data_IF_004690938908
#
_entry.id   IF_004690938908
#
_cell.length_a   1.000
_cell.length_b   1.000
_cell.length_c   1.000
_cell.angle_alpha   90.00
_cell.angle_beta   90.00
_cell.angle_gamma   90.00
#
_symmetry.space_group_name_H-M   'P 1'
#
loop_
_entity.id
_entity.type
_entity.pdbx_description
1 polymer ?
#
# COMPACT_ATOMS: atom_id res chain seq x y z
N UNK A 1 53.50 -37.22 15.26
CA UNK A 1 52.21 -37.48 14.97
C UNK A 1 50.86 -36.80 15.56
N UNK A 2 50.97 -35.88 16.64
CA UNK A 2 50.20 -35.57 17.42
C UNK A 2 49.88 -33.74 17.11
N UNK A 3 50.87 -33.28 16.67
CA UNK A 3 50.62 -31.97 16.28
C UNK A 3 49.71 -31.10 15.14
N UNK A 4 49.95 -32.02 13.68
CA UNK A 4 48.98 -31.92 12.98
C UNK A 4 47.64 -32.07 12.97
N UNK A 5 47.12 -33.43 13.99
CA UNK A 5 45.74 -33.24 14.10
C UNK A 5 45.25 -32.01 14.70
N UNK A 6 45.80 -31.48 15.78
CA UNK A 6 45.62 -30.46 16.56
C UNK A 6 45.56 -29.39 15.77
N UNK A 7 46.37 -29.07 14.53
CA UNK A 7 46.18 -28.33 13.93
C UNK A 7 44.82 -28.21 12.29
N UNK A 8 44.69 -29.45 12.12
CA UNK A 8 43.50 -29.88 11.47
C UNK A 8 42.46 -29.55 12.21
N UNK A 9 42.29 -30.12 13.45
CA UNK A 9 40.78 -29.74 14.33
C UNK A 9 40.72 -28.40 14.36
N UNK A 10 41.58 -27.18 14.57
CA UNK A 10 41.49 -25.86 14.60
C UNK A 10 40.92 -25.44 13.62
N UNK A 11 42.12 -25.73 12.03
CA UNK A 11 40.95 -25.00 11.05
C UNK A 11 39.72 -25.74 10.68
N UNK A 12 39.30 -26.68 11.25
CA UNK A 12 37.33 -27.57 10.72
C UNK A 12 36.79 -26.71 12.00
N UNK A 13 37.11 -26.27 12.86
CA UNK A 13 36.37 -25.54 13.85
C UNK A 13 35.89 -23.87 13.46
N UNK A 14 37.69 -23.33 12.71
CA UNK A 14 37.38 -21.84 12.51
C UNK A 14 36.34 -22.27 11.38
N UNK A 15 36.89 -22.70 10.11
CA UNK A 15 35.78 -22.97 9.36
C UNK A 15 33.78 -22.80 9.02
N UNK A 16 34.17 -24.01 10.50
CA UNK A 16 32.29 -24.01 10.61
C UNK A 16 31.83 -23.12 11.17
N UNK A 17 33.20 -22.22 12.26
CA UNK A 17 32.41 -20.97 12.84
C UNK A 17 32.32 -19.84 11.72
N UNK A 18 33.06 -19.67 10.71
CA UNK A 18 33.25 -18.66 10.15
C UNK A 18 31.51 -18.94 8.78
N UNK A 19 31.36 -20.64 8.79
CA UNK A 19 30.28 -20.72 7.54
C UNK A 19 29.01 -20.66 8.32
N UNK A 20 29.12 -20.81 9.73
CA UNK A 20 27.66 -21.15 10.84
C UNK A 20 27.85 -19.48 10.56
N UNK A 21 28.60 -17.97 11.08
CA UNK A 21 28.33 -16.87 10.92
C UNK A 21 27.46 -16.37 9.23
N UNK A 22 28.48 -17.00 8.50
CA UNK A 22 27.80 -16.55 7.19
C UNK A 22 26.31 -16.90 7.15
N UNK A 23 26.05 -18.09 7.24
CA UNK A 23 24.75 -18.63 6.94
C UNK A 23 23.54 -17.87 7.77
N UNK A 24 24.36 -17.26 9.21
CA UNK A 24 23.25 -16.23 9.86
C UNK A 24 23.10 -15.16 9.62
N UNK A 25 23.92 -14.67 9.18
CA UNK A 25 24.12 -13.38 7.98
C UNK A 25 23.04 -13.24 7.14
N UNK A 26 23.39 -14.33 6.02
CA UNK A 26 22.02 -14.15 5.21
C UNK A 26 21.33 -14.50 5.02
N UNK A 27 20.75 -15.20 6.14
CA UNK A 27 19.27 -15.80 6.32
C UNK A 27 19.11 -14.35 7.29
N UNK A 28 19.27 -12.99 8.08
CA UNK A 28 18.97 -12.29 8.43
C UNK A 28 18.79 -11.06 7.34
N UNK A 29 19.73 -11.67 6.17
CA UNK A 29 19.86 -10.19 5.30
C UNK A 29 18.58 -10.83 4.35
N UNK A 30 18.07 -11.84 3.63
CA UNK A 30 17.07 -12.59 2.70
C UNK A 30 16.08 -12.52 3.50
N UNK A 31 15.86 -12.56 4.48
CA UNK A 31 14.49 -12.98 5.93
C UNK A 31 14.06 -11.84 6.29
N UNK A 32 14.86 -11.06 6.27
CA UNK A 32 14.87 -9.47 7.45
C UNK A 32 13.94 -8.62 6.88
N UNK A 33 13.94 -8.44 5.49
CA UNK A 33 13.21 -7.41 4.82
C UNK A 33 11.64 -7.20 5.26
N UNK A 34 11.09 -7.32 6.15
CA UNK A 34 9.75 -6.58 6.78
C UNK A 34 9.58 -5.16 6.05
N UNK A 35 8.98 -5.23 5.13
CA UNK A 35 8.53 -3.87 4.64
C UNK A 35 7.88 -3.16 5.81
N UNK A 36 7.65 -1.95 5.95
CA UNK A 36 7.06 -1.30 7.20
C UNK A 36 5.74 -1.26 6.54
N UNK A 37 4.69 -0.90 7.63
CA UNK A 37 3.71 -1.21 7.04
C UNK A 37 2.69 -0.18 6.12
N UNK A 38 3.72 1.23 5.85
CA UNK A 38 3.63 2.31 4.34
C UNK A 38 4.01 2.02 3.76
N UNK A 39 5.27 1.23 3.77
CA UNK A 39 6.11 0.45 2.12
C UNK A 39 4.90 -0.40 1.96
N UNK A 40 4.59 -1.37 2.33
CA UNK A 40 3.49 -2.28 1.95
C UNK A 40 2.18 -1.60 1.37
N UNK A 41 1.33 -0.24 1.98
CA UNK A 41 1.12 0.37 2.03
C UNK A 41 0.64 1.33 0.61
N UNK A 42 2.00 1.98 0.14
CA UNK A 42 2.36 2.49 -0.72
C UNK A 42 2.75 1.54 -2.06
N UNK A 43 2.75 0.14 -2.04
CA UNK A 43 2.77 -0.95 -2.28
C UNK A 43 1.82 -1.22 -3.17
N UNK A 44 0.83 -1.02 -2.19
CA UNK A 44 -0.81 -1.50 -2.50
C UNK A 44 -1.48 -0.37 -3.66
N UNK A 45 -1.12 0.80 -2.82
CA UNK A 45 -1.67 2.11 -4.02
C UNK A 45 -0.95 1.94 -5.21
N UNK A 46 0.28 1.65 -5.84
CA UNK A 46 1.17 1.59 -6.77
C UNK A 46 0.18 0.82 -7.70
N UNK A 47 0.05 -0.35 -7.03
CA UNK A 47 -0.45 -1.72 -7.77
C UNK A 47 -1.64 -1.33 -8.13
N UNK A 48 -2.93 -0.58 -7.16
CA UNK A 48 -4.01 -0.50 -8.07
C UNK A 48 -4.04 0.63 -8.54
N UNK A 49 -3.18 1.88 -8.68
CA UNK A 49 -3.07 2.90 -9.98
C UNK A 49 -2.76 2.26 -10.97
N UNK A 50 -1.73 1.81 -11.45
CA UNK A 50 -1.09 1.24 -12.13
C UNK A 50 -2.19 -0.04 -13.10
N UNK A 51 -3.10 -0.90 -12.18
CA UNK A 51 -3.10 -2.34 -12.60
C UNK A 51 -4.80 -2.24 -12.37
N UNK A 52 -5.28 -1.66 -11.77
CA UNK A 52 -6.72 -1.30 -11.07
C UNK A 52 -7.66 -0.83 -12.30
N UNK A 53 -9.30 -1.42 -12.27
CA UNK A 53 -10.02 -1.22 -13.32
C UNK A 53 -10.47 0.21 -12.89
N UNK A 54 -10.66 0.62 -13.86
CA UNK A 54 -11.82 2.23 -13.49
C UNK A 54 -13.12 1.90 -13.45
N UNK A 55 -14.09 2.60 -12.85
CA UNK A 55 -15.47 2.51 -11.98
C UNK A 55 -15.77 4.21 -11.71
N UNK A 56 -17.04 4.12 -12.01
CA UNK A 56 -17.42 4.81 -10.95
C UNK A 56 -18.25 4.89 -9.85
N UNK A 57 -17.91 5.72 -8.77
CA UNK A 57 -18.12 5.61 -7.50
C UNK A 57 -18.71 7.15 -6.82
N UNK A 58 -19.42 6.96 -5.62
CA UNK A 58 -19.70 8.08 -5.16
C UNK A 58 -18.99 8.25 -3.45
N UNK A 59 -18.90 9.39 -3.65
CA UNK A 59 -18.05 9.73 -2.04
C UNK A 59 -19.30 9.99 -1.46
N UNK A 60 -19.15 9.36 -0.12
CA UNK A 60 -20.56 9.27 0.49
C UNK A 60 -19.88 10.46 2.00
N UNK A 61 -19.00 10.38 2.16
CA UNK A 61 -18.56 10.53 3.70
C UNK A 61 -16.90 11.22 3.83
N UNK A 62 -17.03 12.30 4.48
CA UNK A 62 -15.43 12.70 4.20
C UNK A 62 -15.44 13.02 5.79
N UNK A 63 -14.35 12.78 6.77
CA UNK A 63 -14.12 13.51 7.36
C UNK A 63 -12.42 13.81 8.01
N UNK A 64 -11.99 14.34 7.72
CA UNK A 64 -10.82 15.20 7.67
C UNK A 64 -10.28 14.35 6.84
N UNK A 65 -8.87 13.57 6.79
CA UNK A 65 -8.27 13.10 5.81
C UNK A 65 -8.84 11.39 5.66
N UNK A 66 -10.30 10.65 6.12
CA UNK A 66 -10.72 9.50 5.78
C UNK A 66 -11.88 10.34 4.72
N UNK A 67 -11.91 9.43 3.64
CA UNK A 67 -12.86 9.69 2.74
C UNK A 67 -13.79 8.41 2.37
N UNK A 68 -14.63 8.49 2.80
CA UNK A 68 -15.60 7.53 2.74
C UNK A 68 -16.15 7.03 0.90
N UNK A 69 -15.92 5.89 0.36
CA UNK A 69 -17.24 5.86 -0.87
C UNK A 69 -17.71 4.49 -0.91
N UNK A 70 -18.66 4.80 -2.25
CA UNK A 70 -19.26 3.34 -2.40
C UNK A 70 -19.14 3.49 -3.99
N UNK A 71 -19.04 1.88 -4.38
CA UNK A 71 -19.58 1.62 -5.71
C UNK A 71 -19.65 0.29 -5.86
N UNK A 72 -20.23 -0.18 -7.18
CA UNK A 72 -21.09 -1.91 -7.30
C UNK A 72 -20.36 -2.25 -8.56
N UNK A 73 -19.57 -3.61 -8.65
CA UNK A 73 -19.01 -4.75 -9.17
C UNK A 73 -20.23 -6.04 -9.56
N UNK A 74 -20.79 -5.92 -10.67
CA UNK A 74 -21.61 -7.61 -10.25
C UNK A 74 -22.36 -7.73 -9.57
N UNK A 75 -23.25 -6.56 -9.76
CA UNK A 75 -24.79 -6.32 -8.52
C UNK A 75 -24.04 -6.04 -7.01
N UNK A 76 -23.05 -6.23 -6.62
CA UNK A 76 -22.64 -6.31 -5.53
C UNK A 76 -22.54 -4.49 -5.05
N UNK A 77 -22.60 -3.82 -4.16
CA UNK A 77 -21.76 -2.80 -3.36
C UNK A 77 -21.32 -3.03 -2.49
N UNK A 78 -19.78 -2.05 -2.38
CA UNK A 78 -18.67 -1.80 -1.71
C UNK A 78 -19.19 -0.82 -1.10
N UNK A 79 -18.50 -0.39 -0.01
CA UNK A 79 -18.40 0.69 0.73
C UNK A 79 -17.03 0.36 1.48
N UNK A 80 -16.57 1.49 1.41
CA UNK A 80 -14.77 1.78 1.47
C UNK A 80 -14.36 3.28 2.09
N UNK A 81 -13.45 2.98 3.50
CA UNK A 81 -13.23 4.37 3.52
C UNK A 81 -11.59 3.98 3.38
N UNK A 82 -11.25 4.99 2.43
CA UNK A 82 -9.98 5.19 2.39
C UNK A 82 -9.43 6.53 3.07
N UNK A 83 -7.56 6.32 3.52
CA UNK A 83 -7.07 7.43 4.46
C UNK A 83 -6.46 8.10 3.24
N UNK A 84 -6.13 9.41 3.58
CA UNK A 84 -5.96 10.24 2.38
C UNK A 84 -4.75 11.20 3.40
N UNK A 85 -4.10 10.70 4.80
CA UNK A 85 -3.13 11.57 5.20
C UNK A 85 -1.66 11.71 4.80
N UNK A 86 -1.33 10.85 3.81
CA UNK A 86 -0.43 10.95 2.90
C UNK A 86 -0.29 11.91 2.07
N UNK A 87 -1.81 12.18 2.12
CA UNK A 87 -2.33 13.00 0.73
C UNK A 87 -3.14 14.96 1.08
N UNK A 88 -2.33 14.91 2.44
CA UNK A 88 -3.13 15.50 2.53
C UNK A 88 -2.93 17.38 2.25
N UNK A 89 -1.75 17.37 1.55
CA UNK A 89 -1.53 18.36 0.64
C UNK A 89 -2.38 18.65 -0.89
N UNK A 90 -3.14 17.89 -1.10
CA UNK A 90 -4.00 17.41 -2.30
C UNK A 90 -5.91 17.87 -1.56
N UNK A 91 -6.09 17.66 -0.69
CA UNK A 91 -7.21 17.92 -0.07
C UNK A 91 -7.58 19.27 0.27
N UNK A 92 -8.74 19.76 -0.28
CA UNK A 92 -9.54 21.24 -0.18
C UNK A 92 -9.69 21.72 1.37
N UNK A 93 -9.62 22.93 1.04
CA UNK A 93 -9.44 23.43 2.60
C UNK A 93 -10.68 22.79 3.85
N UNK A 94 -12.04 23.14 2.86
CA UNK A 94 -13.14 22.26 3.42
C UNK A 94 -13.17 20.52 2.80
N UNK A 95 -13.34 19.60 3.45
CA UNK A 95 -13.01 18.50 2.87
C UNK A 95 -14.48 18.16 2.10
N UNK A 96 -16.20 18.88 2.53
CA UNK A 96 -17.21 18.21 2.06
C UNK A 96 -17.37 18.23 0.90
N UNK A 97 -16.46 19.55 0.14
CA UNK A 97 -16.30 19.59 -1.33
C UNK A 97 -15.81 18.75 -2.20
N UNK A 98 -15.72 17.17 -2.03
CA UNK A 98 -15.41 16.18 -2.13
C UNK A 98 -16.45 15.24 -2.06
N UNK A 99 -17.46 15.77 -1.44
CA UNK A 99 -19.05 14.59 -1.67
C UNK A 99 -19.32 14.68 -2.82
N UNK A 100 -19.86 13.47 -3.41
CA UNK A 100 -20.33 13.31 -4.75
C UNK A 100 -19.50 12.37 -5.87
N UNK A 101 -19.89 12.30 -6.64
CA UNK A 101 -19.44 11.10 -8.08
C UNK A 101 -17.89 11.61 -7.90
N UNK A 102 -17.34 10.18 -7.90
CA UNK A 102 -15.53 9.97 -8.40
C UNK A 102 -15.58 8.71 -9.25
N UNK A 103 -14.34 9.05 -9.61
CA UNK A 103 -13.73 8.01 -10.31
C UNK A 103 -13.19 6.42 -8.97
N UNK A 104 -12.81 5.67 -8.99
CA UNK A 104 -12.10 4.73 -8.50
C UNK A 104 -11.36 3.51 -9.07
N UNK A 105 -10.22 2.83 -8.52
CA UNK A 105 -9.56 1.84 -9.23
C UNK A 105 -9.58 0.97 -8.19
N UNK A 106 -9.97 -0.60 -8.86
CA UNK A 106 -10.20 -1.55 -8.31
C UNK A 106 -9.44 -2.77 -8.80
N UNK A 107 -9.17 -3.92 -8.20
CA UNK A 107 -8.74 -5.26 -8.48
C UNK A 107 -9.76 -5.50 -8.88
N UNK A 108 -9.83 -6.55 -9.82
CA UNK A 108 -10.92 -7.22 -10.50
C UNK A 108 -10.63 -8.99 -9.84
N UNK A 109 -9.47 -9.17 -9.12
CA UNK A 109 -9.18 -10.44 -8.81
C UNK A 109 -9.80 -10.36 -7.29
N UNK A 110 -10.11 -8.83 -6.59
CA UNK A 110 -10.90 -8.50 -5.46
C UNK A 110 -11.38 -6.86 -5.47
N UNK A 111 -12.28 -7.10 -5.44
CA UNK A 111 -13.55 -5.88 -6.20
C UNK A 111 -13.24 -5.54 -4.73
N UNK A 112 -13.34 -5.51 -3.51
CA UNK A 112 -12.93 -5.06 -2.04
C UNK A 112 -11.52 -3.84 -2.09
N UNK A 113 -10.59 -4.17 -2.68
CA UNK A 113 -9.45 -3.79 -2.89
C UNK A 113 -9.42 -2.70 -3.68
N UNK A 114 -9.96 -1.68 -3.73
CA UNK A 114 -10.48 -0.35 -4.28
C UNK A 114 -9.34 1.05 -3.93
N UNK A 115 -8.79 2.15 -4.62
CA UNK A 115 -8.55 3.28 -4.26
C UNK A 115 -9.55 4.64 -5.36
N UNK A 116 -9.34 5.55 -4.28
CA UNK A 116 -9.58 6.55 -4.81
C UNK A 116 -8.36 7.71 -5.45
N UNK A 117 -7.46 8.00 -4.02
CA UNK A 117 -6.60 8.77 -4.71
C UNK A 117 -5.01 7.75 -4.43
N UNK A 118 -4.23 7.99 -5.15
CA UNK A 118 -3.15 7.82 -4.60
C UNK A 118 -1.55 8.77 -5.28
N UNK A 119 -0.83 8.17 -5.54
CA UNK A 119 0.78 9.05 -5.38
C UNK A 119 0.51 9.11 -7.33
N UNK A 120 0.48 8.94 -8.16
CA UNK A 120 0.24 8.57 -9.31
C UNK A 120 -1.65 8.51 -10.18
N UNK A 121 -2.21 8.45 -9.43
CA UNK A 121 -3.66 8.76 -10.28
C UNK A 121 -4.39 8.88 -9.07
N UNK A 122 -5.40 10.11 -9.00
CA UNK A 122 -6.85 10.88 -8.93
C UNK A 122 -8.03 9.94 -9.24
N UNK A 123 -9.10 9.76 -8.79
CA UNK A 123 -10.55 9.86 -9.03
C UNK A 123 -11.27 10.45 -8.27
N UNK A 124 -10.71 11.85 -7.73
CA UNK A 124 -11.69 13.05 -6.96
C UNK A 124 -11.87 14.26 -8.24
N UNK A 125 -13.33 13.99 -8.59
CA UNK A 125 -13.62 15.26 -8.72
C UNK A 125 -13.97 16.47 -7.89
N UNK A 126 -13.09 17.43 -8.08
CA UNK A 126 -13.98 18.98 -7.49
C UNK A 126 -14.89 19.39 -8.25
N UNK A 127 -16.13 19.61 -6.96
CA UNK A 127 -17.03 20.11 -7.32
C UNK A 127 -16.71 21.52 -8.03
N UNK A 128 -17.31 22.04 -9.13
CA UNK A 128 -17.32 23.51 -9.31
C UNK A 128 -18.70 24.17 -9.11
N UNK A 129 -17.69 25.14 -7.93
CA UNK A 129 -18.58 26.31 -7.59
C UNK A 129 -20.40 26.57 -8.02
N UNK A 130 -20.80 26.61 -9.44
CA UNK A 130 -21.53 26.92 -9.83
C UNK A 130 -23.13 26.32 -9.86
N UNK A 131 -23.20 25.49 -8.93
CA UNK A 131 -24.67 24.85 -9.01
C UNK A 131 -25.32 25.35 -7.60
N UNK A 132 -24.97 26.24 -6.82
CA UNK A 132 -25.91 27.00 -5.58
C UNK A 132 -26.23 27.42 -6.51
N UNK A 133 -27.19 27.33 -7.37
CA UNK A 133 -28.40 28.64 -7.05
C UNK A 133 -29.60 28.43 -6.94
N UNK A 134 -29.95 28.62 -5.73
CA UNK A 134 -31.40 29.36 -5.17
C UNK A 134 -31.34 30.81 -4.53
#
# INVERSE_FOLDING_TARGET
MGASRLSAAAAIILLSAVGGILLVVAGFLLFGRRHSPDEKERARRIFLSTRGRLIEAEITEVQGELVGYSYQVGGVTYHVVQDLAAFRHLMPRDPTLLLGPALIRYSQANPANSILLSEEWSGIRMARPDSIKQ
#
